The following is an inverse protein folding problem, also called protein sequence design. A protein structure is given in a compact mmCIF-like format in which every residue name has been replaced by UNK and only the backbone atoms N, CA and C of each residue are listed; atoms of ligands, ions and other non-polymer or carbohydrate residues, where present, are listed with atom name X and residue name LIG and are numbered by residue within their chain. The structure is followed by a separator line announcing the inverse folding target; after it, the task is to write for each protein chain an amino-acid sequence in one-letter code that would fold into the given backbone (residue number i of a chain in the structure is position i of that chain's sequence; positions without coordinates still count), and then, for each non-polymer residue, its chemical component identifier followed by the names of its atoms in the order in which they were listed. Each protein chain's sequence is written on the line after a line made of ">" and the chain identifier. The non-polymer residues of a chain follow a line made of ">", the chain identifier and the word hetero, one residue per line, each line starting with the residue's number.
data_IF_049093769225
#
_entry.id   IF_049093769225
#
_cell.length_a   1.000
_cell.length_b   1.000
_cell.length_c   1.000
_cell.angle_alpha   90.00
_cell.angle_beta   90.00
_cell.angle_gamma   90.00
#
_symmetry.space_group_name_H-M   'P 1'
#
loop_
_entity.id
_entity.type
_entity.pdbx_description
1 polymer ?
#
# COMPACT_ATOMS: atom_id res chain seq x y z
N UNK A 1 11.97 0.40 16.55
CA UNK A 1 13.32 0.75 15.87
C UNK A 1 13.07 1.91 15.56
N UNK A 2 12.06 2.35 15.59
CA UNK A 2 12.06 4.34 14.97
C UNK A 2 12.91 5.26 15.50
N UNK A 3 13.44 4.91 16.84
CA UNK A 3 14.06 5.68 17.38
C UNK A 3 15.94 5.47 16.85
N UNK A 4 16.11 3.74 16.69
CA UNK A 4 17.46 3.58 16.12
C UNK A 4 17.97 3.79 14.90
N UNK A 5 16.77 4.34 14.02
CA UNK A 5 16.63 3.47 12.60
C UNK A 5 15.63 5.04 11.61
N UNK A 6 15.99 6.33 11.92
CA UNK A 6 14.93 7.12 11.57
C UNK A 6 14.71 7.53 9.94
N UNK A 7 15.89 7.53 9.33
CA UNK A 7 15.85 7.70 8.07
C UNK A 7 14.78 6.01 7.35
N UNK A 8 15.31 5.16 7.41
CA UNK A 8 15.05 3.96 7.52
C UNK A 8 13.55 3.59 7.55
N UNK A 9 13.01 4.05 9.24
CA UNK A 9 11.77 4.33 9.38
C UNK A 9 10.99 5.20 8.78
N UNK A 10 11.24 6.12 8.47
CA UNK A 10 10.33 7.15 7.58
C UNK A 10 10.13 6.49 6.01
N UNK A 11 11.29 6.00 5.72
CA UNK A 11 11.42 5.46 4.23
C UNK A 11 10.32 4.15 4.05
N UNK A 12 10.38 3.15 5.08
CA UNK A 12 9.55 2.33 5.21
C UNK A 12 7.92 2.72 5.51
N UNK A 13 7.91 3.84 6.35
CA UNK A 13 6.54 4.18 6.39
C UNK A 13 5.37 4.65 5.26
N UNK A 14 6.59 5.20 4.28
CA UNK A 14 6.14 6.00 2.87
C UNK A 14 5.88 4.91 2.24
N UNK A 15 6.48 4.03 2.25
CA UNK A 15 6.39 2.38 1.33
C UNK A 15 5.23 1.77 1.93
N UNK A 16 4.75 1.29 3.43
CA UNK A 16 3.71 0.98 3.59
C UNK A 16 2.29 1.77 3.41
N UNK A 17 2.85 2.88 3.38
CA UNK A 17 1.45 3.84 3.05
C UNK A 17 1.03 3.59 1.49
N UNK A 18 2.12 3.64 0.55
CA UNK A 18 2.04 3.28 -0.73
C UNK A 18 1.35 2.16 -1.01
N UNK A 19 1.88 0.64 -0.16
CA UNK A 19 1.37 -0.28 -0.32
C UNK A 19 -0.15 -0.14 0.52
N UNK A 20 -0.86 0.40 1.17
CA UNK A 20 -1.92 1.05 1.63
C UNK A 20 -2.87 1.43 0.39
N UNK A 21 -2.33 1.96 -0.01
CA UNK A 21 -3.26 3.23 -1.43
C UNK A 21 -3.66 4.36 -0.78
N UNK A 22 -2.93 5.44 -0.10
CA UNK A 22 -2.45 6.21 0.37
C UNK A 22 -2.31 7.18 -0.60
N UNK A 23 -3.73 7.94 -0.67
CA UNK A 23 -3.15 9.08 -2.28
C UNK A 23 -1.88 9.92 -2.47
N UNK A 24 -1.59 10.44 -3.42
CA UNK A 24 -0.24 11.12 -3.69
C UNK A 24 0.54 9.94 -3.64
N UNK A 25 0.39 9.12 -3.63
CA UNK A 25 1.43 7.72 -3.68
C UNK A 25 1.03 6.48 -4.94
N UNK A 26 2.15 5.80 -5.53
CA UNK A 26 1.72 4.95 -6.79
C UNK A 26 0.94 3.84 -6.44
N UNK A 27 1.09 3.75 -4.87
CA UNK A 27 0.16 2.44 -5.01
C UNK A 27 -1.28 2.67 -4.95
N UNK A 28 -2.02 4.19 -4.80
CA UNK A 28 -3.59 4.46 -4.74
C UNK A 28 -3.86 5.02 -6.06
N UNK A 29 -2.64 5.42 -7.18
CA UNK A 29 -3.07 5.08 -8.97
C UNK A 29 -3.28 3.63 -9.11
N UNK A 30 -2.43 2.75 -8.95
CA UNK A 30 -2.60 1.59 -9.13
C UNK A 30 -3.07 0.55 -8.79
N UNK A 31 -4.08 0.70 -7.46
CA UNK A 31 -5.03 0.31 -7.37
C UNK A 31 -6.32 0.69 -7.57
N UNK A 32 -6.21 2.21 -7.85
CA UNK A 32 -7.86 2.58 -8.75
C UNK A 32 -7.99 2.09 -9.94
N UNK A 33 -6.72 2.14 -11.15
CA UNK A 33 -7.04 1.77 -12.18
C UNK A 33 -7.41 0.01 -12.01
N UNK A 34 -6.63 -0.90 -11.33
CA UNK A 34 -7.10 -2.28 -10.78
C UNK A 34 -8.79 -2.75 -10.31
N UNK A 35 -8.92 -0.92 -9.72
CA UNK A 35 -10.72 -1.80 -9.09
C UNK A 35 -11.22 -1.20 -10.41
N UNK A 36 -10.74 -0.01 -11.20
CA UNK A 36 -11.57 0.25 -12.44
C UNK A 36 -11.55 -1.32 -13.51
N UNK A 37 -10.67 -1.64 -13.57
CA UNK A 37 -10.60 -2.54 -14.54
C UNK A 37 -11.31 -3.79 -13.89
N UNK A 38 -11.56 -3.98 -12.40
CA UNK A 38 -12.58 -5.05 -12.05
C UNK A 38 -14.24 -4.87 -12.17
N UNK A 39 -14.66 -3.49 -12.49
CA UNK A 39 -15.65 -3.23 -12.64
C UNK A 39 -16.06 -3.19 -13.81
N UNK A 40 -15.20 -2.92 -14.82
CA UNK A 40 -15.61 -3.16 -16.29
C UNK A 40 -15.57 -4.53 -17.24
N UNK A 41 -15.06 -5.60 -16.43
CA UNK A 41 -15.34 -6.75 -16.73
C UNK A 41 -16.76 -7.20 -16.89
N UNK A 42 -17.22 -7.25 -18.21
CA UNK A 42 -18.49 -7.89 -18.96
C UNK A 42 -18.25 -9.22 -19.15
N UNK A 43 -18.79 -10.11 -17.94
CA UNK A 43 -18.99 -11.33 -18.21
C UNK A 43 -20.25 -11.97 -17.32
N UNK A 44 -20.20 -13.25 -16.74
CA UNK A 44 -21.45 -13.86 -16.28
C UNK A 44 -21.99 -12.73 -15.17
N UNK A 45 -23.02 -12.81 -14.27
CA UNK A 45 -23.46 -12.24 -12.83
C UNK A 45 -22.79 -12.49 -11.82
N UNK A 46 -22.05 -13.63 -11.79
CA UNK A 46 -21.08 -13.66 -10.66
C UNK A 46 -20.05 -13.06 -11.12
N UNK A 47 -19.44 -12.93 -11.60
CA UNK A 47 -17.83 -12.71 -11.88
C UNK A 47 -18.26 -11.21 -11.87
N UNK A 48 -18.73 -10.75 -12.55
CA UNK A 48 -19.09 -8.59 -12.23
C UNK A 48 -19.51 -8.24 -10.80
N UNK A 49 -20.24 -9.21 -9.99
CA UNK A 49 -20.24 -8.21 -8.88
C UNK A 49 -19.13 -9.37 -7.77
N UNK A 50 -18.86 -10.83 -8.28
CA UNK A 50 -17.74 -11.21 -7.13
C UNK A 50 -16.61 -10.78 -7.43
N UNK A 51 -16.01 -10.53 -8.80
CA UNK A 51 -14.76 -9.79 -8.77
C UNK A 51 -14.03 -8.73 -8.03
N UNK A 52 -15.38 -7.41 -8.06
CA UNK A 52 -14.97 -6.58 -7.56
C UNK A 52 -15.18 -6.49 -5.85
N UNK A 53 -16.10 -7.45 -5.77
CA UNK A 53 -16.17 -7.79 -4.04
C UNK A 53 -14.31 -8.09 -3.84
N UNK A 54 -14.15 -9.14 -4.32
CA UNK A 54 -12.86 -9.90 -3.78
C UNK A 54 -11.94 -8.99 -4.01
N UNK A 55 -11.46 -7.72 -5.16
CA UNK A 55 -10.81 -7.13 -5.32
C UNK A 55 -10.41 -6.24 -3.97
N UNK A 56 -11.71 -5.83 -3.58
CA UNK A 56 -12.33 -4.78 -2.64
C UNK A 56 -11.53 -5.28 -1.13
N UNK A 57 -12.06 -6.70 -0.93
CA UNK A 57 -11.45 -7.52 -0.12
C UNK A 57 -9.68 -7.85 0.11
N UNK A 58 -9.27 -7.79 -1.23
CA UNK A 58 -7.72 -7.75 -0.97
C UNK A 58 -7.27 -6.94 -0.67
N UNK A 59 -7.80 -5.34 -1.56
CA UNK A 59 -7.51 -4.02 -0.86
C UNK A 59 -7.66 -4.20 0.66
N UNK A 60 -8.64 -4.22 1.16
CA UNK A 60 -8.84 -4.46 3.19
C UNK A 60 -7.42 -5.25 3.62
N UNK A 61 -7.17 -6.16 2.98
CA UNK A 61 -6.10 -7.08 3.45
C UNK A 61 -5.06 -6.38 3.23
N UNK A 62 -4.80 -5.90 2.00
CA UNK A 62 -3.38 -5.10 1.74
C UNK A 62 -3.36 -3.55 2.89
N UNK A 63 -4.15 -3.18 3.05
CA UNK A 63 -3.74 -2.23 4.36
C UNK A 63 -3.78 -2.59 5.66
N UNK A 64 -4.73 -3.80 6.16
CA UNK A 64 -4.27 -4.90 7.47
C UNK A 64 -2.46 -4.87 7.81
N UNK A 65 -2.12 -5.94 6.33
CA UNK A 65 -0.83 -5.95 6.66
C UNK A 65 0.31 -4.90 6.74
N UNK A 66 0.39 -3.51 5.76
CA UNK A 66 0.53 -2.84 5.65
C UNK A 66 0.64 -2.00 7.17
N UNK A 67 -0.55 -1.56 7.82
CA UNK A 67 -0.19 -0.67 9.20
C UNK A 67 0.42 -1.85 9.98
N UNK A 68 0.14 -3.82 9.99
CA UNK A 68 1.23 -4.26 10.66
C UNK A 68 2.23 -4.49 11.17
N UNK A 69 2.99 -4.38 9.32
CA UNK A 69 4.23 -4.45 9.11
C UNK A 69 4.69 -3.01 10.03
N UNK A 70 4.25 -2.28 9.55
CA UNK A 70 4.78 -0.96 10.24
C UNK A 70 5.26 -0.46 11.54
N UNK A 71 3.56 -0.48 11.89
CA UNK A 71 3.40 -0.97 13.72
C UNK A 71 4.36 -1.72 14.39
N UNK A 72 4.31 -2.70 13.85
CA UNK A 72 4.74 -4.12 14.86
C UNK A 72 6.39 -3.91 14.57
N UNK A 73 7.05 -3.56 13.57
CA UNK A 73 8.36 -3.08 13.23
C UNK A 73 8.83 -1.36 14.18
N UNK A 74 8.25 -0.88 13.60
CA UNK A 74 8.88 0.58 13.81
C UNK A 74 8.10 1.08 15.71
N UNK A 75 7.39 0.69 15.62
CA UNK A 75 5.98 1.42 17.08
C UNK A 75 6.02 0.57 17.86
N UNK A 76 6.95 -0.94 17.85
CA UNK A 76 6.49 -1.94 18.90
C UNK A 76 7.15 -1.73 19.94
N UNK A 77 7.27 -2.30 21.21
CA UNK A 77 8.16 -2.41 22.11
C UNK A 77 9.64 -2.35 21.66
N UNK A 78 10.83 -1.82 22.09
CA UNK A 78 12.48 -1.77 22.29
C UNK A 78 12.59 -3.53 22.40
N UNK A 79 13.24 -3.51 21.07
CA UNK A 79 14.11 -5.33 20.80
C UNK A 79 15.32 -5.38 22.13
N UNK A 80 14.80 -6.55 22.93
CA UNK A 80 15.24 -7.27 23.87
C UNK A 80 16.33 -8.14 23.39
N UNK A 81 17.50 -8.39 23.94
CA UNK A 81 18.43 -9.29 23.76
C UNK A 81 19.14 -9.40 22.07
N UNK A 82 19.09 -8.23 21.63
CA UNK A 82 20.09 -8.11 20.04
C UNK A 82 21.49 -8.63 20.24
N UNK A 83 22.34 -9.13 19.40
CA UNK A 83 23.24 -9.36 19.30
C UNK A 83 24.52 -8.22 19.45
N UNK A 84 23.23 -7.16 18.63
CA UNK A 84 23.44 -5.95 17.79
C UNK A 84 23.11 -4.85 18.47
N UNK A 85 23.13 -3.82 18.73
CA UNK A 85 22.49 -2.52 18.45
C UNK A 85 21.93 -2.04 17.10
N UNK A 86 20.48 -1.82 16.84
CA UNK A 86 20.47 -1.54 15.41
C UNK A 86 20.72 0.00 15.32
N UNK A 87 21.31 0.43 14.06
CA UNK A 87 22.21 1.49 13.43
C UNK A 87 21.48 1.78 12.52
N UNK A 88 21.58 3.32 11.53
CA UNK A 88 21.08 3.29 10.45
C UNK A 88 22.42 2.82 8.95
N UNK A 89 21.76 2.11 8.12
CA UNK A 89 22.75 1.40 7.27
C UNK A 89 23.49 2.71 6.60
N UNK A 90 24.65 2.32 6.11
CA UNK A 90 25.57 2.98 4.94
C UNK A 90 24.96 3.55 4.03
N UNK A 91 25.38 4.67 3.86
CA UNK A 91 24.39 6.43 2.95
C UNK A 91 24.40 5.68 1.60
N UNK A 92 24.99 4.68 1.05
CA UNK A 92 25.31 3.25 -0.69
C UNK A 92 24.07 2.25 -0.23
N UNK A 93 23.61 1.66 1.02
CA UNK A 93 22.34 1.09 1.37
C UNK A 93 21.01 1.60 1.26
N UNK A 94 21.53 2.93 1.36
CA UNK A 94 20.08 3.89 1.41
C UNK A 94 19.61 4.05 0.46
N UNK A 95 20.06 4.55 -0.15
CA UNK A 95 20.37 5.45 -2.12
C UNK A 95 19.28 4.58 -2.65
N UNK A 96 19.38 3.29 -2.98
CA UNK A 96 18.41 2.79 -4.03
C UNK A 96 16.90 2.71 -3.16
N UNK A 97 16.70 2.44 -1.90
CA UNK A 97 15.20 2.69 -1.30
C UNK A 97 15.05 3.80 -1.42
N UNK A 98 15.95 5.20 -0.66
CA UNK A 98 15.59 6.53 -1.31
C UNK A 98 15.24 7.18 -2.57
N UNK A 99 15.60 6.67 -4.16
CA UNK A 99 15.57 6.66 -5.14
C UNK A 99 14.10 6.28 -5.26
N UNK A 100 13.66 4.63 -5.00
CA UNK A 100 12.52 4.18 -5.46
C UNK A 100 11.28 4.81 -4.47
N UNK A 101 11.19 5.34 -3.34
CA UNK A 101 10.54 6.15 -2.10
C UNK A 101 10.25 7.49 -3.07
N UNK A 102 11.33 8.11 -3.49
CA UNK A 102 11.21 9.07 -4.35
C UNK A 102 10.02 9.21 -5.74
N UNK A 103 10.92 8.01 -6.66
CA UNK A 103 10.11 7.44 -7.59
C UNK A 103 8.21 7.56 -7.55
N UNK A 104 8.20 6.66 -6.42
CA UNK A 104 6.71 6.11 -5.74
C UNK A 104 6.21 7.20 -5.45
N UNK A 105 6.42 8.91 -5.05
CA UNK A 105 6.14 9.67 -4.79
C UNK A 105 5.75 10.34 -5.90
N UNK A 106 6.52 10.61 -7.04
CA UNK A 106 6.95 11.40 -8.32
C UNK A 106 5.82 10.47 -8.84
N UNK A 107 5.81 9.22 -8.94
CA UNK A 107 4.91 8.38 -9.81
C UNK A 107 3.42 9.07 -9.48
N UNK A 108 3.13 9.01 -8.39
CA UNK A 108 1.78 9.53 -7.32
C UNK A 108 1.35 10.60 -7.42
N UNK A 109 1.89 12.14 -7.94
CA UNK A 109 2.17 13.05 -7.72
C UNK A 109 1.72 13.44 -9.40
N UNK A 110 2.49 13.18 -10.25
CA UNK A 110 2.83 13.44 -10.94
C UNK A 110 2.86 12.14 -12.18
N UNK A 111 1.47 11.53 -12.65
CA UNK A 111 1.78 10.12 -12.91
C UNK A 111 1.74 10.35 -14.74
N UNK A 112 1.08 11.45 -15.25
CA UNK A 112 1.07 11.58 -16.84
C UNK A 112 2.28 12.04 -17.19
N UNK A 113 3.20 12.82 -16.44
CA UNK A 113 4.20 13.28 -16.66
C UNK A 113 5.37 12.22 -16.06
N UNK A 114 5.22 11.30 -15.38
CA UNK A 114 6.65 10.54 -15.20
C UNK A 114 6.37 8.86 -15.58
N UNK A 115 5.21 8.60 -15.43
CA UNK A 115 4.98 6.91 -16.12
C UNK A 115 4.55 6.87 -17.39
N UNK A 116 3.64 8.11 -17.80
CA UNK A 116 2.50 7.96 -18.92
C UNK A 116 2.83 7.56 -20.23
N UNK A 117 4.62 8.30 -20.72
CA UNK A 117 5.01 8.01 -21.80
C UNK A 117 5.22 6.45 -21.93
N UNK A 118 6.50 6.45 -20.24
CA UNK A 118 6.54 4.73 -20.61
C UNK A 118 5.51 3.77 -20.77
N UNK A 119 4.48 3.82 -20.00
CA UNK A 119 2.51 2.93 -19.91
C UNK A 119 2.02 2.90 -21.68
N UNK A 120 2.81 3.86 -22.28
CA UNK A 120 2.15 4.28 -23.75
C UNK A 120 2.89 3.41 -24.46
N UNK A 121 4.41 3.15 -24.50
CA UNK A 121 5.18 2.48 -25.38
C UNK A 121 5.29 1.21 -24.94
N UNK A 122 5.02 1.28 -23.74
CA UNK A 122 4.77 -0.61 -23.15
C UNK A 122 3.30 -1.42 -23.59
N UNK A 123 2.18 -0.26 -24.01
CA UNK A 123 1.03 -0.53 -24.30
C UNK A 123 0.83 -0.80 -25.47
N UNK A 124 1.79 -0.03 -26.50
CA UNK A 124 1.37 -0.16 -27.94
C UNK A 124 1.86 -1.56 -28.52
N UNK A 125 2.78 -2.40 -28.59
CA UNK A 125 2.40 -3.93 -28.85
C UNK A 125 1.96 -4.92 -28.32
N UNK A 126 1.14 -3.97 -27.35
CA UNK A 126 -0.13 -5.35 -26.62
C UNK A 126 -1.02 -4.79 -27.82
N UNK A 127 -1.85 -3.71 -27.44
CA UNK A 127 -2.86 -3.24 -28.53
C UNK A 127 -2.95 -3.55 -29.34
N UNK A 128 -1.79 -3.11 -30.50
CA UNK A 128 -1.51 -4.08 -31.89
C UNK A 128 -2.27 -2.77 -32.72
N UNK A 129 -2.42 -1.64 -31.99
CA UNK A 129 -2.95 -0.35 -33.24
C UNK A 129 -3.10 0.89 -32.42
N UNK A 130 -4.19 1.71 -32.53
CA UNK A 130 -4.14 2.97 -31.71
C UNK A 130 -4.26 2.60 -30.40
N UNK A 131 -3.61 3.07 -29.40
CA UNK A 131 -4.16 3.38 -27.75
C UNK A 131 -5.31 3.76 -27.72
N UNK A 132 -6.46 3.37 -26.60
CA UNK A 132 -7.29 4.00 -26.48
C UNK A 132 -7.10 5.12 -25.79
N UNK A 133 -7.86 6.13 -25.28
CA UNK A 133 -7.82 7.48 -24.45
C UNK A 133 -7.78 6.62 -22.98
N UNK A 134 -7.11 6.91 -22.40
CA UNK A 134 -6.71 7.25 -21.38
C UNK A 134 -6.24 8.23 -20.48
N UNK A 135 -7.21 8.55 -18.79
CA UNK A 135 -6.57 9.52 -18.28
C UNK A 135 -5.71 9.03 -17.03
N UNK A 136 -4.50 9.48 -16.98
CA UNK A 136 -3.43 9.11 -15.46
C UNK A 136 -3.67 10.20 -14.86
N UNK A 137 -4.57 10.76 -14.19
CA UNK A 137 -5.00 12.35 -13.38
C UNK A 137 -4.97 11.18 -12.15
N UNK A 138 -4.63 12.36 -11.08
CA UNK A 138 -4.76 11.40 -9.70
C UNK A 138 -6.26 11.34 -8.92
N UNK A 139 -6.94 12.43 -9.74
CA UNK A 139 -8.10 12.53 -9.17
C UNK A 139 -9.34 12.46 -10.93
N UNK A 140 -9.91 11.34 -10.81
CA UNK A 140 -10.84 11.35 -11.88
C UNK A 140 -12.71 11.18 -11.05
N UNK A 141 -13.01 12.43 -9.93
CA UNK A 141 -14.02 12.53 -9.36
C UNK A 141 -14.93 11.37 -8.84
N UNK A 142 -15.87 10.80 -8.38
CA UNK A 142 -16.29 10.54 -7.79
C UNK A 142 -16.85 9.13 -8.30
N UNK A 143 -16.00 8.51 -8.28
CA UNK A 143 -16.59 6.75 -9.06
C UNK A 143 -16.56 5.52 -8.35
N UNK A 144 -16.76 4.68 -9.01
CA UNK A 144 -16.91 3.29 -8.15
C UNK A 144 -15.81 3.20 -7.45
N UNK A 145 -14.45 2.93 -8.76
CA UNK A 145 -13.20 2.95 -7.15
C UNK A 145 -12.66 3.19 -6.76
N UNK A 146 -12.74 4.66 -6.58
CA UNK A 146 -12.97 5.50 -5.32
C UNK A 146 -13.50 4.93 -4.16
N UNK A 147 -14.61 4.36 -4.06
CA UNK A 147 -15.33 3.90 -3.60
C UNK A 147 -14.84 2.93 -2.51
N UNK A 148 -14.53 1.87 -3.36
CA UNK A 148 -13.84 0.89 -3.77
C UNK A 148 -12.22 1.08 -2.62
N UNK A 149 -12.10 1.31 -2.63
CA UNK A 149 -10.67 2.03 -2.21
C UNK A 149 -10.89 3.07 -0.86
N UNK A 150 -12.39 3.92 -0.56
CA UNK A 150 -12.46 4.01 0.78
C UNK A 150 -13.11 3.03 1.74
N UNK A 151 -13.62 1.99 1.05
CA UNK A 151 -13.79 1.00 1.60
C UNK A 151 -13.07 -0.19 1.89
N UNK A 152 -12.00 -0.03 1.10
CA UNK A 152 -11.02 -1.03 1.82
C UNK A 152 -10.23 -0.81 2.57
N UNK A 153 -9.97 0.90 2.52
CA UNK A 153 -9.02 2.15 3.56
C UNK A 153 -9.93 1.56 5.16
N UNK A 154 -11.15 1.75 4.85
CA UNK A 154 -11.61 2.28 6.01
C UNK A 154 -11.70 0.98 6.66
N UNK A 155 -12.43 -0.38 5.68
CA UNK A 155 -12.95 -1.70 6.27
C UNK A 155 -11.23 -2.13 7.03
N UNK A 156 -10.04 -2.18 6.42
CA UNK A 156 -8.80 -2.47 6.72
C UNK A 156 -8.15 -1.66 7.57
N UNK A 157 -8.42 -0.53 8.21
CA UNK A 157 -8.08 0.30 9.50
C UNK A 157 -8.99 -0.33 10.56
N UNK A 158 -10.67 -0.59 10.62
CA UNK A 158 -11.35 -1.08 11.34
C UNK A 158 -10.61 -2.54 12.07
N UNK A 159 -10.10 -3.97 11.00
CA UNK A 159 -9.50 -5.00 11.16
C UNK A 159 -8.70 -5.14 11.83
N UNK A 160 -7.86 -4.11 11.38
CA UNK A 160 -6.19 -4.04 12.11
C UNK A 160 -6.86 -3.30 13.72
N UNK A 161 -7.40 -2.82 13.95
CA UNK A 161 -8.08 -1.86 14.65
C UNK A 161 -8.19 -3.13 16.45
N UNK A 162 -9.42 -3.95 15.56
CA UNK A 162 -9.95 -4.86 16.37
C UNK A 162 -8.58 -6.10 16.57
N UNK A 163 -7.75 -6.35 15.80
CA UNK A 163 -6.93 -7.15 16.16
C UNK A 163 -6.05 -6.51 16.89
N UNK A 164 -5.62 -5.38 16.42
CA UNK A 164 -4.66 -4.68 17.63
C UNK A 164 -4.84 -4.91 19.30
N UNK A 165 -6.19 -4.57 19.62
CA UNK A 165 -6.68 -4.66 20.46
C UNK A 165 -6.91 -5.50 21.12
N UNK A 166 -7.03 -6.69 20.18
CA UNK A 166 -7.05 -8.10 21.10
C UNK A 166 -6.10 -8.94 21.06
N UNK A 167 -4.60 -8.77 20.49
CA UNK A 167 -3.47 -9.25 20.41
C UNK A 167 -3.13 -8.33 22.27
N UNK A 168 -3.38 -7.23 22.07
CA UNK A 168 -2.98 -6.24 23.34
C UNK A 168 -3.22 -7.08 24.82
N UNK A 169 -4.52 -7.70 24.57
CA UNK A 169 -5.51 -7.86 26.00
C UNK A 169 -4.95 -9.26 25.82
N UNK A 170 -4.67 -9.89 25.18
CA UNK A 170 -3.73 -11.55 25.24
C UNK A 170 -2.68 -11.43 25.50
N UNK A 171 -1.63 -10.60 25.33
CA UNK A 171 0.01 -10.28 25.86
C UNK A 171 -0.33 -9.94 27.32
N UNK A 172 -1.17 -9.56 27.96
CA UNK A 172 -1.60 -8.74 28.89
C UNK A 172 -2.11 -9.89 30.00
N UNK A 173 -2.77 -10.84 29.09
CA UNK A 173 -3.08 -11.75 30.23
C UNK A 173 -2.30 -13.36 29.97
N UNK A 174 -1.29 -13.01 29.20
CA UNK A 174 -0.19 -14.07 29.21
C UNK A 174 1.03 -13.73 30.05
N UNK A 175 0.99 -12.90 30.77
CA UNK A 175 2.05 -12.09 31.35
C UNK A 175 2.31 -12.38 33.07
N UNK A 176 1.96 -13.53 33.32
CA UNK A 176 1.81 -14.02 34.88
C UNK A 176 3.07 -15.28 35.14
N UNK A 177 3.38 -15.76 34.46
CA UNK A 177 4.04 -17.07 34.13
C UNK A 177 5.33 -17.54 34.17
N UNK A 178 6.18 -16.06 34.20
CA UNK A 178 7.70 -16.60 34.20
C UNK A 178 8.35 -15.21 34.78
N UNK A 179 8.04 -15.59 36.35
CA UNK A 179 9.05 -15.28 37.80
C UNK A 179 9.77 -16.37 38.19
#
# INVERSE_FOLDING_TARGET
>A
LSRSLPVTGTLAIVACAAMAGVPLLNGFLSKEMFFAETVFVSASPVIENGLPALATLAGVFAVVYSLRFAHGVFFGPPPRGLPRNPHEPAHWMRVPVELLVLACVVVGTLPAWSIGPVLALAAQPVVGGTLPEYSLAVWHGFNTPLVMSLVATAGGLLVYLRFASRLRQRRQRGAPLLQ
#
